data_IF_731140750251
#
_entry.id   IF_731140750251
#
_cell.length_a   1.000
_cell.length_b   1.000
_cell.length_c   1.000
_cell.angle_alpha   90.00
_cell.angle_beta   90.00
_cell.angle_gamma   90.00
#
_symmetry.space_group_name_H-M   'P 1'
#
loop_
_entity.id
_entity.type
_entity.pdbx_description
1 polymer ?
#
# COMPACT_ATOMS: atom_id res chain seq x y z
N UNK A 1 7.37 18.54 -8.75
CA UNK A 1 5.60 18.46 -8.40
C UNK A 1 4.54 19.31 -8.13
N UNK A 2 3.85 19.27 -8.50
CA UNK A 2 2.72 20.17 -8.62
C UNK A 2 1.88 19.89 -7.66
N UNK A 3 0.44 20.54 -7.32
CA UNK A 3 0.05 20.30 -5.87
C UNK A 3 -1.29 19.48 -6.73
N UNK A 4 -1.47 19.59 -7.83
CA UNK A 4 -2.82 18.43 -8.40
C UNK A 4 -2.44 17.11 -8.00
N UNK A 5 -0.91 16.73 -8.73
CA UNK A 5 -0.39 15.32 -8.12
C UNK A 5 -0.37 15.32 -6.33
N UNK A 6 0.05 16.04 -5.82
CA UNK A 6 0.05 15.82 -4.11
C UNK A 6 -1.80 15.70 -3.87
N UNK A 7 -2.39 16.63 -4.42
CA UNK A 7 -4.00 16.10 -4.02
C UNK A 7 -4.66 14.59 -4.48
N UNK A 8 -4.06 14.41 -5.51
CA UNK A 8 -4.65 12.79 -5.71
C UNK A 8 -3.91 11.62 -5.25
N UNK A 9 -2.37 11.76 -5.01
CA UNK A 9 -1.74 10.91 -4.10
C UNK A 9 -2.47 11.25 -2.22
N UNK A 10 -2.86 12.40 -1.58
CA UNK A 10 -3.36 12.58 -0.42
C UNK A 10 -4.79 11.66 -0.65
N UNK A 11 -5.20 12.00 -1.55
CA UNK A 11 -7.17 10.86 -2.10
C UNK A 11 -6.57 9.90 -2.10
N UNK A 12 -5.30 9.05 -2.64
CA UNK A 12 -5.36 7.71 -2.79
C UNK A 12 -5.13 7.43 -1.30
N UNK A 13 -4.23 8.02 -0.60
CA UNK A 13 -3.93 7.80 0.71
C UNK A 13 -4.93 7.67 2.04
N UNK A 14 -6.32 7.94 1.23
CA UNK A 14 -7.23 8.98 1.74
C UNK A 14 -7.14 9.35 3.47
N UNK A 15 -6.29 9.99 2.98
CA UNK A 15 -5.28 11.48 4.42
C UNK A 15 -5.91 12.58 3.88
N UNK A 16 -6.46 13.77 4.81
CA UNK A 16 -6.37 14.79 4.09
C UNK A 16 -5.17 15.68 5.36
N UNK A 17 -3.93 16.00 4.34
CA UNK A 17 -3.20 16.80 4.74
C UNK A 17 -3.61 18.02 5.18
N UNK A 18 -2.95 18.50 7.07
CA UNK A 18 -3.27 19.69 7.48
C UNK A 18 -2.20 21.08 6.29
N UNK A 19 -0.42 19.80 5.92
CA UNK A 19 0.12 20.63 5.14
C UNK A 19 0.85 20.01 3.81
N UNK A 20 0.55 19.91 3.07
CA UNK A 20 0.54 19.34 2.02
C UNK A 20 2.01 19.52 1.21
N UNK A 21 2.87 20.09 1.96
CA UNK A 21 4.34 20.48 1.62
C UNK A 21 5.09 19.47 2.67
N UNK A 22 4.43 18.70 3.73
CA UNK A 22 4.77 17.13 4.42
C UNK A 22 4.86 16.17 3.14
N UNK A 23 3.85 16.27 2.64
CA UNK A 23 3.63 15.38 1.46
C UNK A 23 4.59 15.33 0.27
N UNK A 24 5.09 16.47 -0.48
CA UNK A 24 6.10 16.80 -1.46
C UNK A 24 7.50 15.98 -0.46
N UNK A 25 7.95 16.62 0.70
CA UNK A 25 8.91 15.95 1.37
C UNK A 25 9.19 14.74 1.07
N UNK A 26 8.28 14.23 1.53
CA UNK A 26 8.29 12.53 1.73
C UNK A 26 8.49 11.74 0.29
N UNK A 27 8.01 12.70 -0.66
CA UNK A 27 8.55 12.17 -2.27
C UNK A 27 10.18 13.06 -2.92
N UNK A 28 10.96 14.05 -1.78
CA UNK A 28 11.62 14.40 -2.20
C UNK A 28 12.96 13.52 -1.44
N UNK A 29 13.75 12.95 -2.95
CA UNK A 29 15.03 12.43 -2.05
C UNK A 29 16.53 13.51 -1.81
N UNK A 30 17.18 12.86 -1.40
CA UNK A 30 18.57 14.17 -0.64
C UNK A 30 19.44 14.30 -2.12
N UNK A 31 19.66 13.57 -2.97
CA UNK A 31 20.16 13.79 -3.94
C UNK A 31 19.59 15.23 -4.99
N UNK A 32 18.20 15.23 -5.18
CA UNK A 32 17.01 16.57 -5.28
C UNK A 32 17.32 17.69 -4.29
N UNK A 33 17.61 17.64 -3.25
CA UNK A 33 17.59 18.60 -2.38
C UNK A 33 19.37 19.09 -2.22
N UNK A 34 20.17 18.26 -2.65
CA UNK A 34 21.47 19.11 -2.86
C UNK A 34 21.47 19.81 -4.12
N UNK A 35 21.05 19.26 -4.89
CA UNK A 35 21.10 20.26 -6.33
C UNK A 35 20.14 21.54 -6.25
N UNK A 36 18.90 21.87 -5.45
CA UNK A 36 18.02 22.88 -5.43
C UNK A 36 18.15 23.21 -3.75
N UNK A 37 19.27 23.68 -3.69
CA UNK A 37 19.74 24.52 -2.59
C UNK A 37 19.03 24.39 -1.15
N UNK A 38 19.05 23.20 -0.79
CA UNK A 38 18.60 21.70 0.60
C UNK A 38 17.50 22.02 0.96
N UNK A 39 16.23 21.80 -0.17
CA UNK A 39 14.81 21.62 0.15
C UNK A 39 14.79 20.57 0.73
N UNK A 40 13.78 20.13 2.23
CA UNK A 40 13.75 19.32 2.74
C UNK A 40 13.47 18.44 2.11
N UNK A 41 13.82 17.04 2.89
CA UNK A 41 14.42 15.69 1.69
C UNK A 41 13.43 14.82 3.05
N UNK A 42 13.23 13.48 2.28
CA UNK A 42 12.62 12.49 3.45
C UNK A 42 13.23 11.53 4.18
N UNK A 43 14.38 11.32 4.66
CA UNK A 43 15.63 11.02 4.89
C UNK A 43 15.06 10.87 6.79
N UNK A 44 14.47 12.15 6.93
CA UNK A 44 13.69 11.86 8.47
C UNK A 44 12.58 11.58 8.70
N UNK A 45 11.76 11.82 7.60
CA UNK A 45 10.35 10.85 7.41
C UNK A 45 10.39 9.90 7.90
N UNK A 46 11.04 9.24 6.87
CA UNK A 46 11.75 7.71 6.64
C UNK A 46 11.97 6.90 7.92
N UNK A 47 12.65 7.90 8.71
CA UNK A 47 12.93 7.71 9.89
C UNK A 47 11.79 7.57 10.73
N UNK A 48 11.07 8.50 11.13
CA UNK A 48 9.83 8.24 11.96
C UNK A 48 8.89 7.12 11.33
N UNK A 49 8.66 7.29 9.79
CA UNK A 49 7.81 6.21 9.42
C UNK A 49 7.86 4.60 9.54
N UNK A 50 9.01 4.61 9.37
CA UNK A 50 9.45 3.03 9.56
C UNK A 50 8.88 2.51 11.42
N UNK A 51 9.43 3.27 12.02
CA UNK A 51 8.85 3.09 13.57
C UNK A 51 7.33 3.09 13.61
N UNK A 52 6.44 3.86 12.91
CA UNK A 52 4.99 4.03 12.74
C UNK A 52 4.35 2.65 12.54
N UNK A 53 5.16 2.48 11.33
CA UNK A 53 5.20 1.28 10.49
C UNK A 53 5.20 -0.14 11.62
N UNK A 54 6.44 -0.20 12.09
CA UNK A 54 6.53 -1.09 13.15
C UNK A 54 5.09 -1.21 13.86
N UNK A 55 5.12 -0.32 14.69
CA UNK A 55 4.36 -0.14 15.69
C UNK A 55 2.82 -0.82 15.09
N UNK A 56 1.90 -0.09 14.15
CA UNK A 56 0.72 -0.31 13.36
C UNK A 56 0.73 -1.67 13.63
N UNK A 57 2.01 -2.54 12.57
CA UNK A 57 1.78 -3.85 12.05
C UNK A 57 1.98 -4.72 13.85
N UNK A 58 2.64 -4.10 14.38
CA UNK A 58 2.48 -4.87 16.11
C UNK A 58 1.18 -4.96 16.78
N UNK A 59 0.71 -3.98 16.34
CA UNK A 59 -0.90 -3.80 17.03
C UNK A 59 -1.81 -4.71 16.17
N UNK A 60 -1.78 -4.48 14.77
CA UNK A 60 -2.60 -5.67 13.96
C UNK A 60 -2.22 -7.03 14.27
N UNK A 61 -1.01 -7.04 14.24
CA UNK A 61 -0.67 -8.58 15.30
C UNK A 61 -0.76 -8.82 16.40
N UNK A 62 -1.02 -8.30 17.16
CA UNK A 62 -1.73 -8.24 18.42
C UNK A 62 -3.49 -8.70 18.64
N UNK A 63 -4.14 -7.77 17.54
CA UNK A 63 -4.93 -7.72 17.57
C UNK A 63 -5.79 -8.88 16.59
N UNK A 64 -4.98 -9.40 15.90
CA UNK A 64 -5.60 -10.45 15.39
C UNK A 64 -4.94 -11.88 15.54
N UNK A 65 -3.94 -12.06 16.55
CA UNK A 65 -3.12 -13.68 17.26
C UNK A 65 -3.48 -13.16 19.03
N UNK A 66 -3.43 -11.93 19.46
CA UNK A 66 -3.47 -11.96 20.72
C UNK A 66 -5.00 -11.81 21.88
N UNK A 67 -4.65 -12.07 22.93
CA UNK A 67 -6.12 -12.28 23.74
C UNK A 67 -6.07 -12.35 24.93
N UNK A 68 -6.95 -12.26 25.88
CA UNK A 68 -6.82 -12.73 27.07
C UNK A 68 -7.90 -13.93 27.06
N UNK A 69 -7.30 -15.15 27.84
CA UNK A 69 -7.57 -16.12 27.93
C UNK A 69 -8.50 -15.97 29.63
N UNK A 70 -9.79 -17.39 29.42
CA UNK A 70 -10.76 -17.28 30.52
C UNK A 70 -10.28 -16.88 32.00
N UNK A 71 -8.89 -17.33 31.64
CA UNK A 71 -8.26 -16.93 33.43
C UNK A 71 -7.14 -15.73 33.55
N UNK A 72 -8.00 -14.82 32.58
CA UNK A 72 -7.22 -13.14 32.86
C UNK A 72 -5.78 -13.36 31.99
N UNK A 73 -5.12 -13.87 31.78
CA UNK A 73 -4.06 -14.44 31.09
C UNK A 73 -3.84 -13.67 30.10
N UNK A 74 -2.53 -12.74 29.62
CA UNK A 74 -2.89 -12.85 28.15
C UNK A 74 -2.00 -13.88 27.34
N UNK A 75 -2.25 -13.88 26.63
CA UNK A 75 -1.29 -14.98 25.41
C UNK A 75 -1.92 -14.93 23.73
N UNK A 76 -0.45 -15.28 23.11
CA UNK A 76 -0.74 -15.12 21.58
C UNK A 76 -1.39 -16.46 21.02
N UNK A 77 -2.12 -16.46 20.03
CA UNK A 77 -2.03 -17.78 19.04
C UNK A 77 -0.73 -18.31 18.33
N UNK A 78 0.07 -17.04 18.40
CA UNK A 78 1.48 -17.62 17.53
C UNK A 78 2.53 -17.32 18.55
N UNK A 79 3.34 -17.86 18.40
CA UNK A 79 4.96 -17.73 19.13
C UNK A 79 5.90 -16.56 18.75
N UNK A 80 6.46 -15.74 19.51
CA UNK A 80 7.41 -14.66 19.35
C UNK A 80 8.08 -15.01 17.99
N UNK A 81 8.75 -16.13 17.48
CA UNK A 81 9.29 -16.74 16.33
C UNK A 81 8.80 -16.32 15.21
N UNK A 82 7.03 -16.82 15.32
CA UNK A 82 6.34 -16.89 14.38
C UNK A 82 5.70 -15.22 13.92
N UNK A 83 5.50 -14.58 14.72
CA UNK A 83 4.85 -13.04 15.02
C UNK A 83 6.20 -12.35 14.09
N UNK A 84 7.28 -12.98 14.45
CA UNK A 84 8.71 -11.77 14.36
C UNK A 84 8.79 -12.35 12.30
N UNK A 85 8.25 -14.12 12.14
CA UNK A 85 8.44 -13.85 10.49
C UNK A 85 7.63 -13.59 9.94
N UNK A 86 6.22 -13.45 10.50
CA UNK A 86 5.16 -12.77 10.12
C UNK A 86 5.36 -11.00 9.25
N UNK A 87 5.77 -10.48 10.70
CA UNK A 87 6.28 -9.10 10.50
C UNK A 87 7.28 -8.75 9.50
N UNK A 88 8.36 -9.75 9.55
CA UNK A 88 9.22 -9.68 8.08
C UNK A 88 8.98 -9.69 6.86
N UNK A 89 8.49 -10.66 6.81
CA UNK A 89 7.19 -10.73 5.70
C UNK A 89 6.11 -9.21 5.29
N UNK A 90 5.20 -8.89 6.03
CA UNK A 90 4.77 -7.62 5.83
C UNK A 90 5.41 -6.36 5.47
N UNK A 91 6.54 -6.28 6.33
CA UNK A 91 7.50 -5.04 6.16
C UNK A 91 9.06 -5.24 5.47
N UNK A 92 8.80 -6.12 4.62
CA UNK A 92 10.04 -6.30 4.10
C UNK A 92 10.01 -5.63 2.46
N UNK A 93 11.35 -5.15 2.18
CA UNK A 93 11.53 -4.49 1.04
C UNK A 93 11.09 -4.79 0.01
N UNK A 94 10.57 -5.42 -0.57
CA UNK A 94 10.07 -6.34 -1.55
C UNK A 94 8.70 -6.06 -1.70
N UNK A 95 8.16 -5.86 -0.78
CA UNK A 95 6.57 -5.85 -0.19
C UNK A 95 6.67 -4.57 -0.17
N UNK A 96 7.32 -3.58 0.65
CA UNK A 96 6.98 -2.22 0.18
C UNK A 96 7.25 -1.67 -0.81
N UNK A 97 8.18 -1.70 -1.45
CA UNK A 97 8.47 -1.76 -3.23
C UNK A 97 7.31 -2.32 -3.88
N UNK A 98 7.03 -3.30 -4.15
CA UNK A 98 5.65 -3.27 -4.22
C UNK A 98 4.79 -2.68 -4.38
N UNK A 99 4.47 -2.61 -2.90
CA UNK A 99 3.02 -1.66 -2.62
C UNK A 99 3.55 -0.48 -3.53
N UNK A 100 4.02 0.49 -3.50
CA UNK A 100 4.20 2.06 -4.30
C UNK A 100 4.52 1.82 -5.42
N UNK A 101 4.86 0.33 -6.19
CA UNK A 101 4.76 0.42 -7.43
C UNK A 101 2.83 -0.29 -8.02
N UNK A 102 2.34 -0.46 -6.96
CA UNK A 102 1.02 -0.68 -7.16
C UNK A 102 0.12 0.68 -6.79
N UNK A 103 0.30 1.91 -6.42
CA UNK A 103 0.11 2.90 -6.32
C UNK A 103 0.49 3.84 -7.63
N UNK A 104 1.78 3.58 -8.35
CA UNK A 104 2.71 4.92 -8.99
C UNK A 104 2.78 5.56 -8.65
N UNK A 105 3.21 5.84 -7.48
CA UNK A 105 4.12 6.53 -6.94
C UNK A 105 5.54 6.61 -7.33
N UNK A 106 6.13 5.64 -7.39
CA UNK A 106 7.75 5.61 -8.15
C UNK A 106 7.99 6.48 -8.97
N UNK A 107 6.63 7.34 -9.94
CA UNK A 107 6.85 7.96 -11.00
C UNK A 107 7.03 9.57 -11.08
N UNK A 108 6.73 9.58 -9.34
CA UNK A 108 6.89 11.31 -9.19
C UNK A 108 7.99 11.48 -7.90
N UNK A 109 9.18 10.56 -7.61
CA UNK A 109 9.82 10.72 -6.71
C UNK A 109 10.83 11.90 -7.52
N UNK A 110 11.01 12.92 -6.32
CA UNK A 110 11.87 13.94 -6.90
C UNK A 110 13.66 13.38 -6.50
N UNK A 111 14.27 14.23 -7.65
CA UNK A 111 15.85 12.88 -7.70
C UNK A 111 16.39 14.01 -8.23
N UNK A 112 17.95 14.27 -8.14
CA UNK A 112 18.97 14.47 -8.94
C UNK A 112 18.98 13.74 -9.83
N UNK A 113 20.23 14.49 -10.52
CA UNK A 113 20.50 13.88 -12.25
C UNK A 113 21.46 12.33 -11.68
N UNK A 114 22.35 12.81 -10.91
CA UNK A 114 22.68 11.23 -10.32
C UNK A 114 21.69 9.70 -10.45
N UNK A 115 20.59 9.96 -9.45
CA UNK A 115 19.57 9.31 -9.36
C UNK A 115 18.59 8.90 -10.81
N UNK A 116 18.40 10.18 -11.06
CA UNK A 116 18.04 10.10 -12.98
C UNK A 116 18.04 8.98 -13.53
N UNK A 117 19.64 9.10 -13.85
CA UNK A 117 20.73 8.69 -14.64
C UNK A 117 20.89 7.22 -14.33
N UNK A 118 20.47 6.71 -13.42
CA UNK A 118 20.53 5.19 -12.59
C UNK A 118 19.07 4.92 -12.64
N UNK A 119 18.17 5.53 -13.22
CA UNK A 119 17.11 4.77 -13.04
C UNK A 119 16.48 4.57 -11.56
N UNK A 120 16.78 5.67 -10.41
CA UNK A 120 16.69 5.11 -9.15
C UNK A 120 15.45 4.81 -8.84
N UNK A 121 14.31 5.43 -9.15
CA UNK A 121 12.95 4.83 -9.07
C UNK A 121 12.71 3.88 -9.05
N UNK A 122 13.64 2.86 -9.95
CA UNK A 122 13.00 1.70 -10.15
C UNK A 122 13.55 0.35 -8.83
N UNK A 123 14.26 1.15 -8.28
CA UNK A 123 15.04 0.37 -6.88
C UNK A 123 14.39 -0.05 -5.91
N UNK A 124 14.10 -1.25 -5.21
CA UNK A 124 13.23 -1.39 -4.15
C UNK A 124 13.77 -0.65 -2.97
N UNK A 125 14.78 -0.25 -2.45
CA UNK A 125 15.45 -0.02 -1.67
C UNK A 125 14.85 1.67 -1.39
N UNK A 126 14.78 2.02 -2.97
CA UNK A 126 14.30 3.54 -3.36
C UNK A 126 13.05 3.76 -2.66
N UNK A 127 12.12 2.50 -3.41
CA UNK A 127 10.75 2.55 -3.22
C UNK A 127 10.18 2.17 -1.54
N UNK A 128 10.82 1.52 -0.63
CA UNK A 128 10.77 1.07 0.48
C UNK A 128 10.98 2.38 1.23
N UNK A 129 12.23 3.43 0.65
CA UNK A 129 12.50 4.63 1.52
C UNK A 129 11.17 5.23 1.25
N UNK A 130 10.91 5.63 0.19
CA UNK A 130 9.48 6.20 -0.46
C UNK A 130 8.15 5.81 0.76
N UNK A 131 7.92 4.48 0.75
CA UNK A 131 6.19 4.10 1.53
C UNK A 131 7.04 4.68 2.98
N UNK A 132 7.93 4.36 3.27
CA UNK A 132 8.24 4.63 4.93
C UNK A 132 8.49 6.05 5.23
N UNK A 133 8.88 7.18 4.23
CA UNK A 133 8.62 8.68 3.95
C UNK A 133 7.08 9.12 4.36
N UNK A 134 6.36 8.26 3.47
CA UNK A 134 5.06 8.07 3.15
C UNK A 134 4.21 8.28 4.67
N UNK A 135 4.62 7.07 5.21
CA UNK A 135 3.79 6.89 6.79
C UNK A 135 4.28 7.89 7.69
N UNK A 136 5.74 8.25 7.45
CA UNK A 136 6.43 9.39 8.50
C UNK A 136 5.89 10.72 8.12
N UNK A 137 5.24 11.25 6.83
CA UNK A 137 4.34 12.24 7.05
C UNK A 137 3.15 12.54 7.64
N UNK A 138 2.49 11.38 7.45
CA UNK A 138 0.94 11.49 7.93
C UNK A 138 1.39 10.93 9.53
N UNK A 139 2.49 10.23 10.14
CA UNK A 139 2.26 10.33 11.42
C UNK A 139 2.70 12.00 11.66
N UNK A 140 3.19 12.63 10.89
CA UNK A 140 3.88 14.22 11.64
C UNK A 140 2.60 14.56 11.47
N UNK A 141 2.16 14.31 10.41
CA UNK A 141 0.61 15.13 9.72
C UNK A 141 -0.30 15.50 10.94
N UNK A 142 -0.63 13.89 11.29
CA UNK A 142 -1.89 13.86 11.99
C UNK A 142 -1.24 14.02 13.70
N UNK A 143 -0.25 14.08 13.99
CA UNK A 143 -0.02 14.41 15.68
C UNK A 143 0.38 12.83 16.00
N UNK A 144 0.63 11.74 15.18
CA UNK A 144 0.98 10.23 15.64
C UNK A 144 -0.49 9.84 16.36
N UNK A 145 -1.62 9.91 15.70
CA UNK A 145 -3.10 9.86 16.25
C UNK A 145 -2.91 7.99 15.24
N UNK A 146 -3.29 7.41 16.00
CA UNK A 146 -3.04 6.17 15.83
C UNK A 146 -4.42 5.10 15.33
N UNK A 147 -5.68 5.60 15.37
CA UNK A 147 -6.27 5.44 14.31
C UNK A 147 -5.77 5.78 13.01
N UNK A 148 -5.80 7.12 13.00
CA UNK A 148 -5.49 7.82 11.29
C UNK A 148 -3.96 6.84 10.82
N UNK A 149 -3.42 6.42 11.20
CA UNK A 149 -1.98 5.77 10.88
C UNK A 149 -2.83 4.47 10.50
N UNK A 150 -3.63 4.23 11.45
CA UNK A 150 -4.10 2.25 10.98
C UNK A 150 -4.88 2.76 9.76
N UNK A 151 -5.70 3.84 9.45
CA UNK A 151 -6.74 3.44 8.15
C UNK A 151 -5.63 3.79 7.43
N UNK A 152 -4.35 4.41 7.63
CA UNK A 152 -3.47 4.88 6.06
C UNK A 152 -2.49 3.54 5.78
N UNK A 153 -1.96 2.72 6.53
CA UNK A 153 -0.95 1.43 6.83
C UNK A 153 -2.10 0.53 6.46
N UNK A 154 -3.38 0.08 6.61
CA UNK A 154 -3.98 -0.68 5.85
C UNK A 154 -4.62 0.12 4.75
N UNK A 155 -4.81 1.34 4.45
CA UNK A 155 -5.10 1.31 2.83
C UNK A 155 -3.82 1.28 2.09
N UNK A 156 -2.21 1.09 2.38
CA UNK A 156 -0.94 1.13 1.92
C UNK A 156 -0.79 -0.33 1.73
N UNK A 157 -0.45 -1.07 3.08
CA UNK A 157 -0.27 -2.13 2.76
C UNK A 157 -0.89 -3.33 2.91
N UNK A 158 -2.27 -3.16 3.03
CA UNK A 158 -3.49 -4.36 3.71
C UNK A 158 -2.83 -5.59 4.27
N UNK A 159 -2.77 -4.90 5.45
CA UNK A 159 -2.06 -6.12 6.46
C UNK A 159 -2.89 -7.34 6.79
N UNK A 160 -4.21 -6.94 6.74
CA UNK A 160 -5.69 -7.88 7.32
C UNK A 160 -5.57 -9.01 5.89
N UNK A 161 -5.53 -8.76 4.90
CA UNK A 161 -5.33 -9.49 3.80
C UNK A 161 -4.16 -10.48 3.54
N UNK A 162 -3.28 -10.20 3.75
CA UNK A 162 -2.02 -11.30 4.46
C UNK A 162 -1.87 -11.96 5.33
N UNK A 163 -2.69 -11.48 6.67
CA UNK A 163 -3.05 -12.17 7.99
C UNK A 163 -4.05 -12.86 7.95
N UNK A 164 -5.00 -13.28 6.35
CA UNK A 164 -6.43 -13.87 6.68
C UNK A 164 -6.16 -15.16 5.31
N UNK A 165 -5.02 -14.94 4.43
CA UNK A 165 -5.41 -15.33 3.18
C UNK A 165 -3.31 -15.69 3.17
N UNK A 166 -2.76 -15.50 4.05
CA UNK A 166 -1.69 -15.94 3.67
C UNK A 166 -0.27 -14.93 2.65
N UNK A 167 0.87 -15.20 2.84
CA UNK A 167 1.67 -14.68 1.99
C UNK A 167 1.67 -15.00 0.38
N UNK A 168 0.73 -16.03 0.16
CA UNK A 168 1.15 -16.64 -1.15
C UNK A 168 0.01 -15.61 -2.54
N UNK A 169 0.67 -15.70 -3.15
CA UNK A 169 0.08 -14.94 -4.76
C UNK A 169 -1.65 -14.64 -5.39
N UNK A 170 -2.24 -15.82 -4.04
CA UNK A 170 -3.95 -16.27 -4.39
C UNK A 170 -4.54 -14.87 -4.46
N UNK A 171 -4.79 -14.08 -5.03
CA UNK A 171 -5.87 -13.57 -5.46
C UNK A 171 -6.07 -12.36 -5.15
N UNK A 172 -4.95 -11.01 -4.29
CA UNK A 172 -5.63 -9.45 -4.06
C UNK A 172 -5.98 -9.12 -4.80
N UNK A 173 -7.37 -9.11 -5.21
CA UNK A 173 -8.05 -8.37 -6.99
C UNK A 173 -7.49 -6.90 -6.30
N UNK A 174 -7.94 -6.58 -5.07
CA UNK A 174 -7.82 -4.66 -5.37
C UNK A 174 -6.36 -4.45 -5.61
N UNK A 175 -5.23 -5.30 -5.34
CA UNK A 175 -4.03 -4.88 -6.02
C UNK A 175 -3.66 -5.32 -7.77
N UNK A 176 -4.58 -6.21 -7.91
CA UNK A 176 -4.55 -6.73 -9.73
C UNK A 176 -5.10 -6.04 -10.22
N UNK A 177 -6.52 -5.31 -9.44
CA UNK A 177 -7.35 -4.05 -10.20
C UNK A 177 -6.26 -2.94 -10.58
N UNK A 178 -5.76 -2.56 -8.99
CA UNK A 178 -5.11 -1.07 -9.17
C UNK A 178 -3.90 -1.38 -9.87
N UNK A 179 -3.48 -2.72 -9.83
CA UNK A 179 -1.64 -2.60 -11.61
C UNK A 179 -2.33 -2.24 -12.13
N UNK A 180 -3.45 -2.97 -12.57
CA UNK A 180 -3.89 -2.92 -14.19
C UNK A 180 -4.68 -1.97 -14.60
N UNK A 181 -5.54 -1.16 -13.58
CA UNK A 181 -5.48 1.01 -13.94
C UNK A 181 -4.34 1.61 -14.22
N UNK A 182 -2.96 0.97 -13.14
CA UNK A 182 -2.07 1.83 -13.37
C UNK A 182 -1.26 1.77 -14.72
N UNK A 183 -1.56 0.47 -14.76
CA UNK A 183 -0.68 -0.07 -16.48
C UNK A 183 -1.06 0.95 -17.64
N UNK A 184 -2.82 0.56 -17.46
CA UNK A 184 -3.41 0.68 -18.89
C UNK A 184 -3.78 2.63 -18.87
N UNK A 185 -3.58 3.31 -17.49
CA UNK A 185 -4.61 4.60 -17.52
C UNK A 185 -3.42 5.93 -16.85
N UNK A 186 -2.62 4.83 -16.35
CA UNK A 186 -1.66 5.73 -15.32
C UNK A 186 -2.06 6.79 -13.76
N UNK A 187 -3.33 5.60 -13.64
CA UNK A 187 -3.94 6.20 -12.18
C UNK A 187 -4.63 4.91 -12.06
N UNK A 188 -5.01 5.12 -10.48
CA UNK A 188 -5.38 3.98 -9.64
C UNK A 188 -6.96 4.39 -9.36
N UNK A 189 -8.10 3.08 -9.98
CA UNK A 189 -9.21 3.40 -9.89
C UNK A 189 -9.86 4.23 -8.18
N UNK A 190 -10.54 4.95 -8.55
CA UNK A 190 -11.93 4.89 -7.51
C UNK A 190 -12.78 4.03 -6.17
N UNK A 191 -12.54 4.41 -5.41
CA UNK A 191 -13.61 3.80 -4.61
C UNK A 191 -14.48 4.32 -3.81
N UNK A 192 -15.50 4.69 -4.34
CA UNK A 192 -16.66 4.95 -3.21
C UNK A 192 -17.31 4.37 -2.01
N UNK A 193 -17.93 4.87 -1.39
CA UNK A 193 -18.51 3.95 -0.07
C UNK A 193 -19.35 4.35 0.13
N UNK A 194 -20.62 3.71 0.66
CA UNK A 194 -21.88 4.47 0.91
C UNK A 194 -22.28 3.18 2.47
N UNK A 195 -22.35 3.47 3.30
CA UNK A 195 -22.64 3.02 4.02
C UNK A 195 -24.52 2.31 4.61
N UNK A 196 -24.56 0.94 4.68
CA UNK A 196 -26.21 0.16 4.88
C UNK A 196 -26.01 0.06 5.92
N UNK A 197 -27.47 -0.37 5.57
CA UNK A 197 -27.98 -1.17 7.46
C UNK A 197 -27.04 -2.16 7.89
N UNK A 198 -26.65 -2.62 7.33
CA UNK A 198 -26.11 -4.09 7.43
C UNK A 198 -24.75 -4.38 6.93
N UNK A 199 -23.91 -2.92 7.04
CA UNK A 199 -22.67 -3.03 6.72
C UNK A 199 -21.96 -1.80 5.39
N UNK A 200 -21.48 -2.05 4.13
CA UNK A 200 -20.80 -1.32 3.57
C UNK A 200 -21.26 -1.71 2.17
N UNK A 201 -21.55 -0.94 0.71
CA UNK A 201 -21.50 -0.52 -0.40
C UNK A 201 -20.51 -0.07 -0.96
N UNK A 202 -19.83 -0.57 -1.72
CA UNK A 202 -18.61 -0.05 -2.33
C UNK A 202 -19.17 -0.25 -3.93
N UNK A 203 -18.86 1.31 -4.63
CA UNK A 203 -18.60 1.68 -6.00
C UNK A 203 -17.30 1.59 -6.78
N UNK A 204 -16.57 0.42 -7.20
CA UNK A 204 -15.26 0.56 -8.08
C UNK A 204 -15.55 1.53 -9.37
N UNK A 205 -14.92 2.37 -9.94
CA UNK A 205 -15.19 2.86 -10.60
C UNK A 205 -12.98 2.99 -11.59
N UNK A 206 -13.47 1.89 -12.92
CA UNK A 206 -12.17 1.85 -13.43
C UNK A 206 -11.85 2.85 -14.59
N UNK A 207 -12.31 3.53 -15.34
CA UNK A 207 -12.46 4.71 -15.62
C UNK A 207 -14.17 5.21 -16.49
N UNK A 208 -13.78 6.19 -17.24
CA UNK A 208 -15.43 6.34 -17.86
C UNK A 208 -15.69 5.49 -19.07
N UNK A 209 -14.84 4.49 -19.66
CA UNK A 209 -15.32 3.21 -20.62
C UNK A 209 -16.43 2.32 -20.03
N UNK A 210 -16.19 2.63 -18.86
CA UNK A 210 -16.94 0.75 -17.73
C UNK A 210 -18.05 1.55 -16.65
N UNK A 211 -18.76 0.59 -16.89
CA UNK A 211 -19.94 0.67 -15.69
C UNK A 211 -18.78 0.73 -14.20
N UNK A 212 -19.73 1.12 -12.84
CA UNK A 212 -19.00 1.00 -11.58
C UNK A 212 -19.59 -0.39 -11.17
N UNK A 213 -18.48 -1.06 -10.57
CA UNK A 213 -18.47 -2.47 -10.34
C UNK A 213 -18.71 -2.64 -8.62
N UNK A 214 -19.94 -3.00 -8.08
CA UNK A 214 -20.11 -2.86 -7.14
C UNK A 214 -20.11 -3.87 -6.51
N UNK A 215 -19.70 -3.79 -5.06
CA UNK A 215 -19.37 -4.85 -3.93
C UNK A 215 -20.15 -4.62 -2.39
N UNK A 216 -20.31 -5.55 -2.03
CA UNK A 216 -20.99 -5.32 -0.47
C UNK A 216 -20.48 -6.14 0.18
N UNK A 217 -19.95 -5.69 1.76
CA UNK A 217 -19.65 -6.40 2.99
C UNK A 217 -19.99 -5.76 4.23
N UNK A 218 -19.78 -6.38 5.28
CA UNK A 218 -19.65 -5.45 6.84
C UNK A 218 -18.92 -4.80 6.97
N UNK A 219 -17.50 -4.88 6.50
CA UNK A 219 -16.78 -3.58 6.34
C UNK A 219 -16.29 -3.18 5.32
N UNK A 220 -15.89 -1.85 5.13
CA UNK A 220 -15.58 -1.21 4.27
C UNK A 220 -14.29 -1.64 3.28
N UNK A 221 -13.63 -2.60 3.59
CA UNK A 221 -12.36 -3.99 3.19
C UNK A 221 -12.66 -4.86 2.33
N UNK A 222 -13.93 -5.22 2.95
CA UNK A 222 -15.10 -6.54 2.39
C UNK A 222 -15.27 -5.90 1.30
N UNK A 223 -16.02 -5.55 1.34
CA UNK A 223 -16.94 -4.35 0.13
C UNK A 223 -16.15 -3.96 -0.92
N UNK A 224 -14.98 -3.28 -0.66
CA UNK A 224 -13.74 -3.29 -1.41
C UNK A 224 -13.05 -4.25 -2.22
N UNK A 225 -12.79 -5.54 -1.81
CA UNK A 225 -12.73 -6.40 -2.19
C UNK A 225 -13.66 -7.18 -3.08
N UNK A 226 -14.95 -7.62 -2.39
CA UNK A 226 -16.28 -8.27 -3.76
C UNK A 226 -16.02 -6.79 -4.64
N UNK A 227 -15.88 -5.73 -4.67
CA UNK A 227 -15.74 -4.74 -5.55
C UNK A 227 -14.93 -5.30 -7.15
N UNK A 228 -13.35 -5.18 -6.49
CA UNK A 228 -12.89 -5.31 -6.69
C UNK A 228 -12.65 -6.71 -8.14
N UNK A 229 -13.01 -7.93 -7.23
CA UNK A 229 -13.57 -9.06 -7.33
C UNK A 229 -14.50 -9.36 -8.94
N UNK A 230 -15.19 -8.89 -8.38
CA UNK A 230 -16.30 -8.12 -9.35
C UNK A 230 -16.30 -7.81 -10.87
N UNK A 231 -14.69 -6.48 -10.85
CA UNK A 231 -14.11 -6.14 -11.81
C UNK A 231 -12.86 -7.02 -12.26
N UNK A 232 -12.26 -8.10 -11.70
CA UNK A 232 -11.66 -8.72 -11.88
C UNK A 232 -12.17 -9.66 -12.86
N UNK A 233 -13.16 -10.59 -12.41
CA UNK A 233 -14.24 -11.74 -13.43
C UNK A 233 -14.54 -10.99 -14.31
N UNK A 234 -14.79 -9.83 -14.43
CA UNK A 234 -15.33 -9.45 -15.55
C UNK A 234 -13.93 -8.55 -17.09
N UNK A 235 -13.08 -8.26 -16.51
CA UNK A 235 -11.87 -8.03 -17.00
C UNK A 235 -11.13 -9.04 -17.45
N UNK A 236 -11.32 -10.53 -16.64
CA UNK A 236 -10.59 -11.56 -17.01
C UNK A 236 -11.29 -12.22 -18.25
N UNK A 237 -12.35 -12.00 -18.61
CA UNK A 237 -13.06 -12.82 -19.91
C UNK A 237 -12.72 -11.35 -20.86
N UNK A 238 -12.95 -10.51 -20.88
CA UNK A 238 -13.06 -8.76 -21.90
C UNK A 238 -11.28 -8.42 -21.87
N UNK A 239 -10.54 -8.55 -21.35
CA UNK A 239 -9.12 -8.05 -21.69
C UNK A 239 -7.80 -8.93 -21.56
N UNK A 240 -7.13 -8.66 -22.96
CA UNK A 240 -5.74 -9.37 -22.59
C UNK A 240 -5.04 -8.96 -21.80
N UNK A 241 -5.42 -7.19 -21.27
CA UNK A 241 -4.25 -6.81 -20.37
C UNK A 241 -3.73 -7.98 -19.38
N UNK A 242 -4.85 -8.17 -19.07
CA UNK A 242 -4.72 -8.34 -17.25
C UNK A 242 -4.49 -10.16 -17.39
N UNK A 243 -4.90 -11.42 -18.39
CA UNK A 243 -4.12 -12.34 -18.78
C UNK A 243 -3.18 -12.13 -18.64
N UNK A 244 -2.29 -10.86 -19.05
CA UNK A 244 -0.49 -11.03 -19.04
C UNK A 244 -0.08 -10.62 -17.50
N UNK A 245 -1.03 -9.83 -16.77
CA UNK A 245 -0.64 -9.52 -15.34
C UNK A 245 -0.63 -10.99 -14.54
N UNK A 246 -1.55 -11.75 -14.94
CA UNK A 246 -1.32 -13.20 -14.02
C UNK A 246 -0.59 -13.63 -14.16
N UNK A 247 -0.18 -13.87 -15.29
CA UNK A 247 1.65 -14.78 -15.93
C UNK A 247 2.60 -14.12 -15.71
N UNK A 248 2.68 -13.11 -15.68
CA UNK A 248 4.00 -12.16 -14.37
C UNK A 248 4.18 -12.42 -13.15
N UNK A 249 2.80 -12.17 -12.27
CA UNK A 249 2.95 -12.33 -11.01
C UNK A 249 3.45 -14.19 -10.69
N UNK A 250 2.96 -15.23 -11.41
CA UNK A 250 3.21 -16.48 -11.09
C UNK A 250 4.88 -16.76 -11.27
N UNK A 251 5.66 -15.95 -12.53
CA UNK A 251 7.13 -15.83 -13.37
C UNK A 251 7.95 -15.55 -11.81
N UNK A 252 7.47 -14.45 -10.85
CA UNK A 252 8.35 -13.98 -9.59
C UNK A 252 8.25 -15.53 -8.64
N UNK A 253 7.56 -16.40 -8.95
CA UNK A 253 7.34 -17.13 -8.10
C UNK A 253 8.21 -18.16 -8.02
N UNK A 254 8.97 -18.97 -8.89
CA UNK A 254 9.43 -20.16 -9.58
C UNK A 254 11.46 -19.77 -9.73
N UNK A 255 11.51 -17.87 -9.43
CA UNK A 255 12.85 -17.67 -8.80
C UNK A 255 12.90 -17.84 -7.72
N UNK A 256 12.28 -18.00 -6.48
CA UNK A 256 12.46 -18.13 -5.14
C UNK A 256 12.50 -19.61 -5.01
N UNK A 257 11.79 -20.72 -5.69
CA UNK A 257 11.89 -21.98 -5.08
C UNK A 257 13.50 -22.70 -5.39
N UNK A 258 14.19 -21.89 -6.73
CA UNK A 258 15.10 -22.72 -7.24
C UNK A 258 16.95 -22.22 -6.14
N UNK A 259 16.35 -21.28 -5.10
CA UNK A 259 17.73 -21.04 -4.44
C UNK A 259 17.66 -22.01 -3.02
N UNK A 260 16.98 -22.71 -2.72
CA UNK A 260 16.67 -23.78 -1.64
C UNK A 260 17.81 -25.08 -1.93
N UNK A 261 18.87 -25.07 -2.38
CA UNK A 261 19.14 -25.95 -3.38
C UNK A 261 20.77 -26.05 -2.33
#
# INVERSE_FOLDING_TARGET
MNNEILYEIAKQLEHKFKDIRILRQAFTRKSYSDEHNGEYHNEVLEFYGDKALEFVVMKKLDEYYGGFTQNGKYASEKTEGQLTEIKKKLVCKKMLAHRIDTFGFAEHILMGKSDVGQNAQNQDSVKEDLFEALVGAVAIDCGWDAEVLEDVIDRMLDVEHYLEKGFSDDENYVDLIQTWCQKRYSWIPDYDFEEMEDGYECSLTLSDDYDSFIGRGYSKREARMNAAQNAYEYLKENDELLAKLEVTSHASDDLISENKS
#
